data_IF_568060655481
#
_entry.id   IF_568060655481
#
_cell.length_a   1.000
_cell.length_b   1.000
_cell.length_c   1.000
_cell.angle_alpha   90.00
_cell.angle_beta   90.00
_cell.angle_gamma   90.00
#
_symmetry.space_group_name_H-M   'P 1'
#
loop_
_entity.id
_entity.type
_entity.pdbx_description
1 polymer ?
#
# COMPACT_ATOMS: atom_id res chain seq x y z
N UNK A 1 -4.41 1.87 -20.65
CA UNK A 1 -4.14 1.23 -19.10
C UNK A 1 -4.50 -0.75 -19.81
N UNK A 2 -4.81 -1.17 -18.98
CA UNK A 2 -4.74 -2.78 -19.98
C UNK A 2 -5.96 -2.97 -19.42
N UNK A 3 -6.70 -2.17 -18.27
CA UNK A 3 -8.14 -2.22 -17.80
C UNK A 3 -8.84 -1.46 -18.76
N UNK A 4 -8.78 -0.91 -19.40
CA UNK A 4 -9.32 0.24 -20.31
C UNK A 4 -10.25 -0.53 -21.60
N UNK A 5 -9.73 -1.48 -22.10
CA UNK A 5 -10.49 -2.85 -22.60
C UNK A 5 -11.65 -3.62 -22.06
N UNK A 6 -11.72 -2.82 -20.81
CA UNK A 6 -13.33 -3.32 -20.05
C UNK A 6 -14.00 -2.24 -19.48
N UNK A 7 -13.52 -1.22 -19.96
CA UNK A 7 -14.55 0.07 -20.05
C UNK A 7 -14.17 0.74 -18.69
N UNK A 8 -12.90 -0.13 -17.33
CA UNK A 8 -12.38 0.39 -16.28
C UNK A 8 -11.48 1.74 -16.70
N UNK A 9 -11.55 3.04 -16.97
CA UNK A 9 -10.53 3.88 -17.39
C UNK A 9 -10.19 4.96 -16.04
N UNK A 10 -10.84 5.14 -14.85
CA UNK A 10 -10.86 6.15 -14.04
C UNK A 10 -9.79 5.31 -12.97
N UNK A 11 -8.57 6.03 -12.97
CA UNK A 11 -7.57 5.88 -12.16
C UNK A 11 -7.79 4.83 -11.15
N UNK A 12 -8.69 5.95 -10.27
CA UNK A 12 -9.17 4.99 -8.45
C UNK A 12 -10.25 4.11 -9.07
N UNK A 13 -10.86 3.75 -9.52
CA UNK A 13 -11.57 2.67 -10.60
C UNK A 13 -10.94 1.41 -10.39
N UNK A 14 -9.77 1.78 -11.57
CA UNK A 14 -8.26 0.70 -11.66
C UNK A 14 -7.99 0.37 -10.53
N UNK A 15 -7.74 0.86 -9.62
CA UNK A 15 -6.94 0.98 -8.40
C UNK A 15 -7.79 -0.10 -7.66
N UNK A 16 -8.93 0.19 -7.20
CA UNK A 16 -10.03 -0.41 -6.92
C UNK A 16 -9.65 -1.94 -7.20
N UNK A 17 -10.06 -2.04 -8.87
CA UNK A 17 -10.17 -2.96 -8.93
C UNK A 17 -9.32 -4.26 -9.12
N UNK A 18 -8.00 -3.38 -9.16
CA UNK A 18 -6.71 -4.00 -9.09
C UNK A 18 -6.59 -4.68 -7.69
N UNK A 19 -6.77 -4.19 -6.70
CA UNK A 19 -6.32 -4.12 -5.64
C UNK A 19 -7.24 -5.64 -4.69
N UNK A 20 -8.29 -4.89 -5.26
CA UNK A 20 -9.34 -5.88 -4.45
C UNK A 20 -9.67 -7.19 -5.08
N UNK A 21 -9.54 -7.13 -6.36
CA UNK A 21 -9.78 -8.43 -7.21
C UNK A 21 -9.12 -10.03 -6.46
N UNK A 22 -7.83 -9.72 -5.65
CA UNK A 22 -7.94 -10.86 -5.29
C UNK A 22 -8.46 -11.80 -3.81
N UNK A 23 -9.16 -11.12 -3.70
CA UNK A 23 -10.56 -11.48 -2.57
C UNK A 23 -11.64 -11.79 -3.45
N UNK A 24 -11.86 -12.04 -5.10
CA UNK A 24 -13.13 -12.52 -5.96
C UNK A 24 -13.63 -11.06 -6.19
N UNK A 25 -14.79 -11.23 -6.37
CA UNK A 25 -16.17 -10.08 -6.73
C UNK A 25 -16.82 -9.74 -5.54
N UNK A 26 -16.19 -9.52 -4.12
CA UNK A 26 -16.82 -9.25 -3.29
C UNK A 26 -17.82 -7.91 -3.28
N UNK A 27 -18.72 -7.33 -2.65
CA UNK A 27 -19.75 -6.06 -2.47
C UNK A 27 -18.74 -4.98 -1.98
N UNK A 28 -18.81 -3.83 -1.92
CA UNK A 28 -18.34 -2.66 -1.91
C UNK A 28 -18.53 -2.44 -0.23
N UNK A 29 -19.25 -3.07 0.84
CA UNK A 29 -18.97 -3.26 2.15
C UNK A 29 -17.61 -4.18 3.02
N UNK A 30 -17.29 -5.00 2.05
CA UNK A 30 -16.04 -6.02 2.31
C UNK A 30 -14.92 -5.25 1.59
N UNK A 31 -15.19 -4.70 0.42
CA UNK A 31 -14.08 -3.64 0.34
C UNK A 31 -13.67 -2.46 1.37
N UNK A 32 -14.91 -1.99 1.18
CA UNK A 32 -14.78 -0.17 2.70
C UNK A 32 -13.80 -1.21 3.77
N UNK A 33 -14.41 -2.26 4.46
CA UNK A 33 -13.59 -2.85 5.65
C UNK A 33 -12.21 -2.82 5.63
N UNK A 34 -11.56 -3.38 4.55
CA UNK A 34 -10.23 -3.58 4.31
C UNK A 34 -9.38 -2.00 3.58
N UNK A 35 -10.70 -1.70 3.05
CA UNK A 35 -9.50 -0.22 3.02
C UNK A 35 -9.94 0.78 3.09
N UNK A 36 -9.82 0.68 4.53
CA UNK A 36 -9.85 1.67 5.80
C UNK A 36 -9.95 2.97 5.75
N UNK A 37 -9.07 3.47 4.82
CA UNK A 37 -8.95 5.07 5.06
C UNK A 37 -10.14 5.80 3.79
N UNK A 38 -10.57 4.75 2.88
CA UNK A 38 -11.75 5.53 1.66
C UNK A 38 -12.79 5.51 2.44
N UNK A 39 -13.51 6.57 2.05
CA UNK A 39 -15.17 7.03 2.44
C UNK A 39 -15.88 5.87 1.58
N UNK A 40 -16.39 5.04 2.75
CA UNK A 40 -17.55 4.36 2.37
C UNK A 40 -18.35 4.59 0.77
N UNK A 41 -18.82 6.04 0.92
CA UNK A 41 -19.86 5.97 -0.26
C UNK A 41 -18.65 6.21 -1.43
N UNK A 42 -17.81 6.51 -1.49
CA UNK A 42 -16.54 6.45 -2.27
C UNK A 42 -16.24 5.30 -3.38
N UNK A 43 -16.68 3.84 -2.26
CA UNK A 43 -16.31 2.87 -2.15
C UNK A 43 -17.55 2.19 -2.78
N UNK A 44 -18.64 2.15 -2.79
CA UNK A 44 -19.95 1.88 -2.78
C UNK A 44 -20.45 2.21 -4.41
N UNK A 45 -20.08 4.04 -4.91
CA UNK A 45 -20.21 4.73 -6.21
C UNK A 45 -19.09 3.44 -7.14
N UNK A 46 -18.08 2.92 -6.56
CA UNK A 46 -17.27 1.86 -8.12
C UNK A 46 -17.14 0.63 -8.13
N UNK A 47 -17.16 -0.06 -6.51
CA UNK A 47 -17.16 -1.34 -7.09
C UNK A 47 -17.95 -2.52 -7.56
N UNK A 48 -19.13 -2.18 -7.51
CA UNK A 48 -20.19 -2.49 -8.30
C UNK A 48 -19.83 -2.34 -9.85
N UNK A 49 -19.76 -0.98 -9.88
CA UNK A 49 -19.30 -0.57 -11.92
C UNK A 49 -18.56 -1.31 -12.29
N UNK A 50 -17.22 -1.32 -11.48
CA UNK A 50 -16.53 -2.41 -11.58
C UNK A 50 -16.67 -3.89 -12.26
N UNK A 51 -17.10 -4.40 -11.16
CA UNK A 51 -17.60 -5.73 -11.23
C UNK A 51 -18.56 -6.14 -11.75
N UNK A 52 -19.32 -5.38 -12.85
CA UNK A 52 -20.14 -5.85 -13.88
C UNK A 52 -19.44 -5.51 -15.65
N UNK A 53 -18.18 -4.45 -15.15
CA UNK A 53 -17.59 -4.38 -16.35
C UNK A 53 -16.06 -5.70 -16.61
N UNK A 54 -15.26 -5.93 -15.70
CA UNK A 54 -14.41 -6.82 -15.40
C UNK A 54 -14.31 -7.85 -14.73
N UNK A 55 -14.30 -8.93 -14.33
CA UNK A 55 -14.05 -10.03 -13.65
C UNK A 55 -12.62 -9.96 -12.83
N UNK A 56 -12.42 -10.51 -11.31
CA UNK A 56 -11.46 -10.47 -10.79
C UNK A 56 -10.18 -11.06 -11.19
N UNK A 57 -10.66 -12.10 -12.34
CA UNK A 57 -9.37 -12.87 -12.94
C UNK A 57 -8.74 -12.10 -13.76
N UNK A 58 -9.58 -11.25 -14.94
CA UNK A 58 -9.50 -10.24 -15.74
C UNK A 58 -8.98 -9.17 -14.98
N UNK A 59 -9.20 -8.63 -14.25
CA UNK A 59 -8.26 -7.38 -13.33
C UNK A 59 -6.94 -8.00 -12.73
N UNK A 60 -6.68 -9.15 -12.20
CA UNK A 60 -5.15 -10.00 -12.19
C UNK A 60 -4.45 -10.01 -13.04
N UNK A 61 -5.12 -10.27 -14.08
CA UNK A 61 -4.02 -11.01 -15.26
C UNK A 61 -3.78 -9.09 -15.78
N UNK A 62 -4.75 -8.62 -15.83
CA UNK A 62 -4.58 -6.85 -16.57
C UNK A 62 -3.27 -6.60 -15.58
N UNK A 63 -3.51 -6.55 -14.43
CA UNK A 63 -2.64 -5.79 -13.91
C UNK A 63 -1.17 -6.48 -13.89
N UNK A 64 -1.25 -7.57 -13.82
CA UNK A 64 0.18 -8.67 -13.60
C UNK A 64 0.89 -8.17 -15.37
N UNK A 65 -0.11 -8.48 -16.05
CA UNK A 65 0.75 -7.42 -17.48
C UNK A 65 1.12 -5.97 -17.66
N UNK A 66 0.23 -5.38 -16.64
CA UNK A 66 0.60 -3.68 -16.91
C UNK A 66 1.70 -4.02 -15.96
N UNK A 67 2.20 -3.71 -15.04
CA UNK A 67 3.43 -4.10 -14.19
C UNK A 67 4.46 -4.43 -15.19
N UNK A 68 4.38 -5.85 -15.24
CA UNK A 68 5.63 -6.61 -16.20
C UNK A 68 6.48 -5.65 -17.17
N UNK A 69 5.06 -4.85 -17.90
CA UNK A 69 5.52 -3.80 -19.09
C UNK A 69 6.11 -2.21 -18.59
N UNK A 70 5.64 -2.17 -17.49
CA UNK A 70 6.20 -1.08 -16.82
C UNK A 70 7.81 -1.28 -15.62
N UNK A 71 7.34 -2.01 -15.34
CA UNK A 71 9.03 -2.65 -15.09
C UNK A 71 10.11 -2.72 -16.19
N UNK A 72 9.85 -3.32 -17.20
CA UNK A 72 10.77 -3.66 -17.99
C UNK A 72 11.45 -2.34 -18.58
N UNK A 73 9.95 -0.99 -18.84
CA UNK A 73 10.73 0.21 -19.55
C UNK A 73 11.16 1.18 -18.00
N UNK A 74 10.71 0.87 -16.97
CA UNK A 74 11.49 1.79 -16.38
C UNK A 74 12.69 1.27 -15.51
N UNK A 75 13.24 -0.25 -15.76
CA UNK A 75 14.41 -0.84 -14.96
C UNK A 75 15.26 -0.95 -16.02
N UNK A 76 14.75 -1.13 -17.64
CA UNK A 76 15.82 -1.64 -18.83
C UNK A 76 15.37 -3.10 -18.55
N UNK A 77 16.14 -3.54 -19.58
CA UNK A 77 16.31 -5.35 -20.18
C UNK A 77 17.23 -5.64 -19.18
N UNK A 78 18.10 -5.09 -19.24
CA UNK A 78 19.46 -5.56 -18.14
C UNK A 78 18.96 -6.20 -16.77
N UNK A 79 18.49 -4.97 -16.33
CA UNK A 79 18.18 -5.42 -14.86
C UNK A 79 17.11 -6.32 -14.12
N UNK A 80 16.21 -6.40 -15.53
CA UNK A 80 15.50 -7.55 -15.37
C UNK A 80 15.82 -9.01 -15.76
N UNK A 81 16.60 -9.24 -15.83
CA UNK A 81 18.02 -10.45 -16.13
C UNK A 81 18.71 -10.49 -15.83
N UNK A 82 18.99 -9.60 -14.53
CA UNK A 82 20.02 -9.92 -13.66
C UNK A 82 19.87 -11.10 -12.77
N UNK A 83 20.92 -11.51 -12.51
CA UNK A 83 21.00 -12.41 -11.09
C UNK A 83 20.68 -12.03 -9.81
N UNK A 84 20.91 -10.76 -9.90
CA UNK A 84 20.01 -10.03 -8.47
C UNK A 84 18.79 -9.36 -8.72
N UNK A 85 17.94 -9.44 -9.57
CA UNK A 85 16.87 -9.67 -9.77
C UNK A 85 16.38 -10.45 -9.42
N UNK A 86 16.72 -12.27 -9.90
CA UNK A 86 15.93 -13.48 -9.36
C UNK A 86 16.51 -13.44 -8.21
N UNK A 87 17.62 -13.39 -7.42
CA UNK A 87 18.11 -13.14 -6.25
C UNK A 87 16.63 -12.36 -4.97
N UNK A 88 16.56 -11.31 -5.68
CA UNK A 88 15.74 -10.06 -4.70
C UNK A 88 14.32 -10.94 -4.96
N UNK A 89 13.92 -11.34 -6.00
CA UNK A 89 12.69 -12.16 -6.26
C UNK A 89 12.18 -13.55 -5.18
N UNK A 90 13.39 -14.13 -5.23
CA UNK A 90 13.70 -15.51 -4.35
C UNK A 90 13.59 -15.25 -2.78
N UNK A 91 14.56 -14.36 -2.45
CA UNK A 91 14.62 -13.58 -0.63
C UNK A 91 13.27 -12.71 -0.42
N UNK A 92 12.52 -11.94 -1.44
CA UNK A 92 11.33 -11.59 -1.17
C UNK A 92 10.35 -12.23 -1.01
N UNK A 93 9.98 -13.36 -1.80
CA UNK A 93 9.15 -14.62 -1.73
C UNK A 93 9.47 -15.44 -0.39
N UNK A 94 10.28 -15.90 -0.61
CA UNK A 94 10.60 -16.58 0.98
C UNK A 94 10.45 -15.41 2.04
N UNK A 95 10.29 -14.09 2.75
CA UNK A 95 9.92 -13.85 3.24
C UNK A 95 8.52 -13.40 3.41
N UNK A 96 8.02 -13.28 2.22
CA UNK A 96 6.35 -12.67 2.08
C UNK A 96 5.51 -14.12 2.05
N UNK A 97 6.40 -15.61 1.94
CA UNK A 97 5.28 -16.67 2.08
C UNK A 97 5.56 -17.13 3.85
N UNK A 98 6.78 -16.11 4.77
CA UNK A 98 6.86 -16.22 6.21
C UNK A 98 5.62 -15.90 6.92
N UNK A 99 4.62 -15.13 6.63
CA UNK A 99 3.42 -14.98 7.53
C UNK A 99 2.39 -15.55 7.45
N UNK A 100 1.32 -14.85 8.56
CA UNK A 100 0.20 -15.77 9.08
C UNK A 100 -0.74 -15.15 8.56
N UNK A 101 -2.19 -16.06 8.11
CA UNK A 101 -2.80 -15.79 7.43
C UNK A 101 -4.14 -14.71 8.26
N UNK A 102 -4.65 -14.99 9.97
CA UNK A 102 -5.56 -14.65 10.42
C UNK A 102 -5.20 -12.97 11.11
N UNK A 103 -6.25 -12.69 10.52
CA UNK A 103 -6.39 -11.23 10.43
C UNK A 103 -6.06 -10.38 9.41
N UNK A 104 -5.47 -10.95 8.52
CA UNK A 104 -4.95 -10.63 7.31
C UNK A 104 -5.49 -10.90 5.78
N UNK A 105 -6.74 -10.34 5.90
CA UNK A 105 -7.70 -10.33 4.20
C UNK A 105 -7.07 -10.49 3.06
N UNK A 106 -6.07 -9.03 2.46
CA UNK A 106 -5.86 -8.87 1.23
C UNK A 106 -4.01 -9.29 1.27
N UNK A 107 -3.56 -9.94 2.11
CA UNK A 107 -2.31 -10.92 2.83
C UNK A 107 -3.06 -12.19 1.79
N UNK A 108 -3.88 -12.61 2.73
CA UNK A 108 -4.15 -14.07 2.74
C UNK A 108 -4.82 -14.38 1.10
N UNK A 109 -5.61 -13.47 0.59
CA UNK A 109 -6.01 -12.98 -0.67
C UNK A 109 -4.67 -13.27 -1.80
N UNK A 110 -3.76 -12.25 -1.82
CA UNK A 110 -2.85 -12.58 -2.48
C UNK A 110 -2.12 -13.48 -2.43
N UNK A 111 -2.03 -14.48 -1.14
CA UNK A 111 -1.34 -15.79 -1.08
C UNK A 111 -1.72 -16.88 -2.29
N UNK A 112 -3.19 -16.37 -2.15
CA UNK A 112 -3.78 -17.75 -2.89
C UNK A 112 -3.83 -17.47 -4.83
N UNK A 113 -3.46 -16.66 -4.78
CA UNK A 113 -2.81 -15.93 -6.26
C UNK A 113 -1.82 -17.44 -6.61
N UNK A 114 -1.38 -17.79 -8.04
CA UNK A 114 -0.69 -18.25 -8.74
C UNK A 114 0.74 -17.63 -8.83
N UNK A 115 1.73 -17.97 -8.28
CA UNK A 115 3.08 -17.62 -7.97
C UNK A 115 3.50 -16.86 -9.65
N UNK A 116 4.41 -16.13 -10.35
CA UNK A 116 4.31 -15.97 -11.26
C UNK A 116 6.14 -16.01 -11.46
N UNK A 117 6.26 -16.42 -12.54
CA UNK A 117 7.65 -17.61 -13.07
C UNK A 117 8.62 -16.24 -13.03
N UNK A 118 8.14 -15.10 -13.94
CA UNK A 118 9.19 -14.07 -14.29
C UNK A 118 10.31 -13.30 -12.88
N UNK A 119 11.07 -13.33 -13.09
CA UNK A 119 11.88 -13.12 -11.53
C UNK A 119 11.53 -11.70 -10.95
N UNK A 120 11.26 -10.38 -12.41
CA UNK A 120 10.61 -9.13 -11.89
C UNK A 120 9.10 -8.99 -11.68
N UNK A 121 8.42 -9.58 -12.20
CA UNK A 121 6.95 -9.99 -11.58
C UNK A 121 6.45 -11.06 -10.50
N UNK A 122 7.93 -11.65 -9.99
CA UNK A 122 7.47 -12.74 -8.66
C UNK A 122 8.36 -11.62 -7.43
N UNK A 123 8.81 -10.43 -8.04
CA UNK A 123 9.51 -10.00 -6.72
C UNK A 123 8.23 -8.74 -6.49
N UNK A 124 7.84 -8.29 -8.08
CA UNK A 124 6.65 -6.81 -7.61
C UNK A 124 5.14 -7.81 -6.34
N UNK A 125 5.21 -9.07 -6.86
CA UNK A 125 3.84 -10.53 -6.26
C UNK A 125 4.69 -10.33 -4.91
N UNK A 126 5.73 -10.58 -4.42
CA UNK A 126 6.31 -11.01 -3.27
C UNK A 126 6.09 -9.62 -2.78
N UNK A 127 6.71 -8.25 -2.70
CA UNK A 127 6.49 -6.75 -2.56
C UNK A 127 4.84 -6.36 -2.07
N UNK A 128 3.89 -6.75 -2.95
CA UNK A 128 2.69 -6.89 -2.81
C UNK A 128 1.73 -7.67 -1.86
N UNK A 129 2.57 -8.90 -1.50
CA UNK A 129 2.36 -10.05 -0.49
C UNK A 129 2.42 -9.20 0.98
N UNK A 130 3.50 -8.28 0.70
CA UNK A 130 4.37 -7.99 2.49
C UNK A 130 3.61 -6.66 2.13
N UNK A 131 3.18 -6.14 1.00
CA UNK A 131 2.84 -4.43 1.57
C UNK A 131 1.09 -4.59 2.13
N UNK A 132 0.51 -5.67 1.71
CA UNK A 132 -0.70 -5.95 2.21
C UNK A 132 -1.18 -7.09 3.80
N UNK A 133 0.34 -7.47 3.70
CA UNK A 133 0.44 -7.78 5.41
C UNK A 133 0.51 -6.47 6.37
N UNK A 134 1.51 -6.00 6.60
CA UNK A 134 1.54 -4.79 6.92
C UNK A 134 0.50 -3.67 6.52
N UNK A 135 0.10 -3.75 5.96
CA UNK A 135 -1.40 -2.92 5.42
C UNK A 135 -2.25 -3.46 6.29
N UNK A 136 -3.00 -4.70 6.12
CA UNK A 136 -4.04 -5.53 7.24
C UNK A 136 -3.30 -5.32 8.70
N UNK A 137 -2.14 -5.43 9.12
CA UNK A 137 -1.71 -5.07 10.46
C UNK A 137 -1.74 -3.67 10.77
N UNK A 138 -1.22 -2.83 10.37
CA UNK A 138 -1.71 -1.52 10.37
C UNK A 138 -3.07 -1.52 10.03
N UNK A 139 -4.17 -1.89 10.04
CA UNK A 139 -5.91 -1.86 9.79
C UNK A 139 -6.05 -2.52 11.51
N UNK A 140 -5.15 -3.26 11.81
CA UNK A 140 -5.92 -4.05 13.36
C UNK A 140 -5.55 -2.83 13.94
N UNK A 141 -4.32 -2.08 14.17
CA UNK A 141 -3.63 -1.11 15.15
C UNK A 141 -4.53 -0.15 15.82
N UNK A 142 -4.96 0.40 14.13
CA UNK A 142 -6.20 1.32 13.60
C UNK A 142 -7.30 1.23 14.60
N UNK A 143 -7.83 -0.09 14.30
CA UNK A 143 -9.21 -0.51 15.05
C UNK A 143 -8.95 -0.58 16.30
N UNK A 144 -7.74 -1.34 16.88
CA UNK A 144 -7.49 -1.25 18.18
C UNK A 144 -7.86 0.53 18.65
N UNK A 145 -7.21 1.35 18.17
CA UNK A 145 -7.37 2.52 19.13
C UNK A 145 -8.39 3.69 18.16
N UNK A 146 -9.52 2.92 17.96
CA UNK A 146 -10.63 3.85 17.51
C UNK A 146 -10.24 4.99 16.88
N UNK A 147 -9.07 4.88 14.85
CA UNK A 147 -8.72 5.81 14.39
C UNK A 147 -9.02 4.76 13.18
N UNK A 148 -10.02 5.39 13.10
CA UNK A 148 -10.49 4.77 11.57
C UNK A 148 -11.14 5.54 10.46
N UNK A 149 -11.06 5.49 8.88
CA UNK A 149 -11.33 6.14 7.82
C UNK A 149 -11.13 7.64 8.15
N UNK A 150 -11.22 9.14 8.16
CA UNK A 150 -11.14 9.95 7.58
C UNK A 150 -9.71 10.46 9.34
N UNK A 151 -10.39 10.18 10.47
CA UNK A 151 -9.57 10.52 11.49
C UNK A 151 -7.83 9.61 11.19
N UNK A 152 -7.68 8.40 10.81
CA UNK A 152 -6.25 8.05 10.41
C UNK A 152 -5.91 9.00 9.50
N UNK A 153 -6.58 9.41 8.49
CA UNK A 153 -5.85 10.30 7.11
C UNK A 153 -5.44 11.63 8.06
N UNK A 154 -6.66 12.16 8.88
CA UNK A 154 -6.43 13.91 9.79
C UNK A 154 -4.89 13.50 10.46
N UNK A 155 -4.61 12.44 11.03
CA UNK A 155 -4.06 12.21 11.76
C UNK A 155 -3.00 12.37 11.27
N UNK A 156 -2.67 11.45 10.49
CA UNK A 156 -1.89 11.52 9.35
C UNK A 156 -1.00 12.49 8.78
N UNK A 157 -1.42 13.18 7.90
CA UNK A 157 -1.75 14.24 7.40
C UNK A 157 -1.14 15.91 8.28
N UNK A 158 -1.17 15.42 9.39
CA UNK A 158 -0.89 16.23 10.75
C UNK A 158 0.37 16.39 11.34
N UNK A 159 0.70 15.09 10.57
CA UNK A 159 2.38 14.42 11.10
C UNK A 159 3.48 15.41 9.67
N UNK A 160 4.61 15.39 10.06
CA UNK A 160 5.74 15.75 9.19
C UNK A 160 6.09 14.86 8.15
N UNK A 161 5.91 13.61 8.31
CA UNK A 161 5.43 12.50 7.72
C UNK A 161 4.82 11.83 6.57
N UNK A 162 3.54 12.73 6.94
CA UNK A 162 2.10 13.15 6.21
C UNK A 162 2.24 13.39 5.26
N UNK A 163 1.16 13.01 3.88
CA UNK A 163 0.83 13.88 2.67
C UNK A 163 0.41 14.96 2.80
N UNK A 164 0.36 15.98 2.19
CA UNK A 164 -1.15 16.67 2.15
C UNK A 164 -2.42 16.69 2.43
N UNK A 165 -2.89 17.36 2.99
CA UNK A 165 -4.44 17.14 2.49
C UNK A 165 -5.26 17.02 1.47
N UNK A 166 -4.51 18.21 0.48
CA UNK A 166 -5.05 18.44 -0.85
C UNK A 166 -4.95 17.27 -1.62
N UNK A 167 -4.01 16.37 -1.01
CA UNK A 167 -3.59 15.61 -1.87
C UNK A 167 -4.28 14.12 -1.62
N UNK A 168 -3.99 13.62 -0.51
CA UNK A 168 -5.09 12.52 0.27
C UNK A 168 -6.46 12.57 0.26
N UNK A 169 -7.29 13.46 0.78
CA UNK A 169 -8.41 13.62 0.91
C UNK A 169 -9.24 13.20 -0.05
N UNK A 170 -9.26 14.22 -1.54
CA UNK A 170 -9.58 13.84 -2.26
C UNK A 170 -9.56 11.94 -3.23
N UNK A 171 -8.42 11.80 -2.90
CA UNK A 171 -7.96 10.34 -3.30
C UNK A 171 -8.63 9.47 -2.71
N UNK A 172 -9.30 9.68 -1.85
CA UNK A 172 -9.73 8.44 -0.48
C UNK A 172 -11.42 8.63 -0.72
N UNK A 173 -11.95 9.92 -1.06
CA UNK A 173 -13.39 10.17 -1.71
C UNK A 173 -14.14 10.91 -0.52
N UNK A 174 -13.44 11.43 0.86
CA UNK A 174 -13.19 12.43 1.59
C UNK A 174 -14.23 13.55 1.10
N UNK A 175 -15.36 14.41 1.92
CA UNK A 175 -15.75 15.35 1.64
C UNK A 175 -14.69 16.53 2.66
N UNK A 176 -15.17 17.92 2.39
CA UNK A 176 -14.46 18.72 3.39
C UNK A 176 -15.04 18.89 5.01
N UNK A 177 -16.34 18.65 4.62
CA UNK A 177 -17.45 17.96 5.65
C UNK A 177 -16.87 17.03 6.48
N UNK A 178 -16.59 15.53 6.15
CA UNK A 178 -16.40 14.68 6.62
C UNK A 178 -14.63 15.01 7.43
N UNK A 179 -14.22 15.71 7.01
CA UNK A 179 -12.69 15.90 7.38
C UNK A 179 -12.28 16.80 8.68
N UNK A 180 -13.49 17.82 8.21
CA UNK A 180 -13.99 18.80 9.62
C UNK A 180 -14.38 18.02 10.56
N UNK A 181 -15.01 17.19 10.27
CA UNK A 181 -15.60 16.57 11.40
C UNK A 181 -14.89 15.59 11.86
N UNK A 182 -14.19 15.13 11.64
CA UNK A 182 -12.69 14.15 11.63
C UNK A 182 -11.80 14.95 12.68
N UNK A 183 -11.50 16.08 12.41
CA UNK A 183 -10.44 16.90 13.13
C UNK A 183 -11.11 17.35 14.48
N UNK A 184 -12.67 17.90 14.36
CA UNK A 184 -13.51 18.28 15.47
C UNK A 184 -13.29 17.02 16.58
N UNK A 185 -13.29 15.85 15.92
CA UNK A 185 -13.43 14.73 16.94
C UNK A 185 -11.46 14.28 17.80
N UNK A 186 -10.51 14.75 17.21
CA UNK A 186 -9.33 14.12 17.53
C UNK A 186 -9.03 15.75 18.17
N UNK A 187 -9.53 16.91 18.13
CA UNK A 187 -9.38 18.21 18.91
C UNK A 187 -9.88 17.57 20.07
N UNK A 188 -11.25 17.09 20.22
CA UNK A 188 -11.78 16.75 21.18
C UNK A 188 -11.51 15.33 21.96
N UNK A 189 -10.38 14.45 21.35
CA UNK A 189 -9.89 13.61 22.15
C UNK A 189 -7.62 14.01 22.64
N UNK A 190 -7.79 15.66 22.41
CA UNK A 190 -6.68 16.02 22.55
C UNK A 190 -5.30 15.50 21.45
N UNK A 191 -6.00 15.39 20.35
CA UNK A 191 -4.89 14.47 19.10
C UNK A 191 -4.08 15.70 18.76
N UNK A 192 -4.96 16.37 18.12
CA UNK A 192 -4.24 17.70 17.11
C UNK A 192 -5.21 18.86 17.87
N UNK A 193 -4.15 19.99 17.73
CA UNK A 193 -4.93 21.20 18.65
C UNK A 193 -5.94 21.92 17.56
N UNK A 194 -6.05 23.07 17.68
CA UNK A 194 -7.59 23.78 16.88
C UNK A 194 -6.88 24.87 15.70
N UNK A 195 -5.54 23.92 15.27
CA UNK A 195 -4.35 25.31 14.29
C UNK A 195 -4.92 23.39 13.00
N UNK A 196 -5.34 22.17 13.62
CA UNK A 196 -4.83 20.85 13.01
C UNK A 196 -3.37 20.22 13.12
N UNK A 197 -2.66 20.67 14.00
CA UNK A 197 -1.45 20.30 14.53
C UNK A 197 -1.28 19.16 15.39
N UNK A 198 -0.52 18.32 14.93
CA UNK A 198 -0.69 16.89 16.20
C UNK A 198 -0.24 17.93 17.41
N UNK A 199 -0.55 17.58 18.53
CA UNK A 199 -0.54 17.65 20.51
C UNK A 199 0.78 16.65 20.23
N UNK A 200 1.38 16.93 22.00
CA UNK A 200 2.26 15.98 22.32
C UNK A 200 1.59 14.53 22.89
N UNK A 201 0.39 14.29 23.13
CA UNK A 201 -0.47 12.94 23.56
C UNK A 201 -0.81 12.67 21.63
N UNK A 202 -0.91 13.30 20.76
CA UNK A 202 -0.79 12.94 19.31
C UNK A 202 0.08 12.29 18.42
N UNK A 203 1.44 13.04 19.11
CA UNK A 203 2.53 12.77 18.62
C UNK A 203 3.23 11.19 19.43
N UNK A 204 2.81 11.01 20.64
CA UNK A 204 3.23 9.93 21.44
C UNK A 204 2.14 8.58 20.84
N UNK A 205 1.18 8.84 20.62
CA UNK A 205 0.01 8.10 19.87
C UNK A 205 0.54 7.20 18.59
N UNK A 206 1.10 8.69 17.65
CA UNK A 206 1.51 8.02 16.37
C UNK A 206 2.68 6.95 16.29
N UNK A 207 3.50 7.32 17.53
CA UNK A 207 4.39 6.67 17.40
C UNK A 207 4.52 5.44 18.68
N UNK A 208 3.26 5.03 18.96
CA UNK A 208 2.96 3.89 19.45
C UNK A 208 1.97 3.02 18.26
N UNK A 209 1.83 3.65 17.37
CA UNK A 209 0.62 3.16 16.49
C UNK A 209 2.17 2.54 15.66
N UNK A 210 2.93 2.89 15.18
CA UNK A 210 3.80 2.43 14.19
C UNK A 210 4.93 2.03 15.04
N UNK A 211 4.52 1.59 16.16
CA UNK A 211 5.53 0.89 16.99
C UNK A 211 4.93 -0.78 16.89
N UNK A 212 3.76 -0.49 17.66
CA UNK A 212 2.84 -1.53 16.99
C UNK A 212 2.63 -2.09 16.01
N UNK A 213 2.39 -1.13 14.65
CA UNK A 213 2.81 -1.83 13.31
C UNK A 213 3.88 -2.53 12.63
N UNK A 214 4.91 -2.03 13.36
CA UNK A 214 6.25 -2.50 13.21
C UNK A 214 6.82 -4.16 13.61
N UNK A 215 5.91 -4.18 15.31
CA UNK A 215 5.92 -5.23 15.39
C UNK A 215 5.12 -6.57 15.23
N UNK A 216 4.11 -5.95 14.61
CA UNK A 216 2.87 -7.05 13.62
C UNK A 216 3.55 -7.23 12.48
N UNK A 217 4.61 -6.38 11.70
CA UNK A 217 5.15 -6.55 10.44
C UNK A 217 6.00 -7.12 10.71
N UNK A 218 7.27 -7.45 11.63
CA UNK A 218 8.29 -8.44 11.85
C UNK A 218 8.45 -9.86 11.31
N UNK A 219 7.15 -10.35 11.19
CA UNK A 219 6.79 -12.69 10.79
C UNK A 219 7.20 -12.43 9.60
N UNK A 220 7.22 -12.28 8.55
CA UNK A 220 7.92 -12.04 7.17
C UNK A 220 9.28 -12.34 6.94
N UNK A 221 9.89 -11.54 7.75
CA UNK A 221 11.24 -11.52 7.77
C UNK A 221 11.97 -12.24 8.57
N UNK A 222 11.51 -12.90 9.42
CA UNK A 222 12.13 -13.83 10.54
C UNK A 222 12.45 -15.56 9.61
N UNK A 223 11.73 -15.31 8.46
CA UNK A 223 12.06 -16.86 7.99
C UNK A 223 13.77 -16.62 6.26
N UNK A 224 13.94 -15.30 6.67
CA UNK A 224 15.46 -14.66 6.08
C UNK A 224 16.57 -14.93 7.66
N UNK A 225 18.01 -14.91 6.73
CA UNK A 225 18.85 -14.18 7.95
C UNK A 225 19.38 -12.69 7.93
N UNK A 226 19.73 -12.20 8.85
CA UNK A 226 19.83 -10.89 9.22
C UNK A 226 20.64 -10.29 8.12
N UNK A 227 21.73 -11.45 7.20
CA UNK A 227 22.48 -10.89 6.08
C UNK A 227 21.58 -10.76 5.05
N UNK A 228 20.48 -11.96 5.20
CA UNK A 228 19.20 -11.66 3.38
C UNK A 228 18.71 -10.89 3.53
N UNK A 229 18.03 -10.12 4.63
CA UNK A 229 17.25 -9.04 5.39
C UNK A 229 18.01 -7.75 4.25
N UNK A 230 19.61 -7.75 5.06
CA UNK A 230 20.20 -6.59 4.47
C UNK A 230 20.16 -6.64 2.88
N UNK A 231 20.58 -7.27 2.62
CA UNK A 231 20.72 -7.63 1.37
C UNK A 231 19.18 -7.61 0.32
N UNK A 232 18.69 -7.87 0.51
CA UNK A 232 16.98 -7.70 -0.01
C UNK A 232 16.93 -6.00 0.26
N UNK A 233 17.37 -5.49 1.02
CA UNK A 233 16.82 -3.86 1.46
C UNK A 233 17.76 -3.38 0.29
N UNK A 234 19.09 -3.52 0.19
CA UNK A 234 19.81 -3.40 -0.47
C UNK A 234 19.39 -3.29 -2.04
N UNK A 235 18.95 -4.56 -2.48
CA UNK A 235 18.64 -4.89 -4.13
C UNK A 235 17.37 -3.70 -4.34
N UNK A 236 16.31 -3.88 -2.82
CA UNK A 236 15.03 -3.08 -3.16
C UNK A 236 15.50 -1.29 -3.23
N UNK A 237 16.25 -1.26 -2.66
CA UNK A 237 16.76 0.15 -3.12
C UNK A 237 17.53 0.66 -4.02
N UNK A 238 17.88 -0.03 -4.78
CA UNK A 238 18.74 0.53 -5.90
C UNK A 238 17.85 0.42 -7.18
N UNK A 239 16.79 -0.72 -7.43
CA UNK A 239 15.67 -0.71 -8.44
C UNK A 239 14.32 0.22 -7.93
N UNK A 240 14.30 0.56 -6.56
CA UNK A 240 13.32 1.95 -6.49
C UNK A 240 13.98 3.14 -7.02
N UNK A 241 15.15 3.31 -6.59
CA UNK A 241 16.10 4.45 -6.94
C UNK A 241 16.30 4.81 -9.02
N UNK A 242 16.68 3.42 -9.75
CA UNK A 242 16.75 3.11 -10.88
C UNK A 242 15.19 3.55 -11.65
N UNK A 243 14.20 3.35 -11.08
CA UNK A 243 12.65 3.45 -11.18
C UNK A 243 12.35 4.71 -11.49
N UNK A 244 12.42 5.96 -9.97
CA UNK A 244 12.42 6.82 -9.63
C UNK A 244 13.58 7.73 -10.96
N UNK A 245 14.87 7.46 -11.50
CA UNK A 245 15.58 8.07 -11.57
C UNK A 245 14.64 7.81 -13.66
N UNK A 246 14.04 6.91 -13.85
CA UNK A 246 12.84 7.08 -15.22
C UNK A 246 11.86 6.96 -15.12
N UNK A 247 11.34 7.86 -13.58
CA UNK A 247 9.85 8.80 -14.04
C UNK A 247 8.95 7.83 -13.84
N UNK A 248 9.03 7.01 -12.46
CA UNK A 248 8.08 6.15 -11.91
C UNK A 248 7.47 7.25 -11.16
N UNK A 249 7.98 7.85 -10.45
CA UNK A 249 6.86 9.29 -9.63
C UNK A 249 6.83 10.64 -10.40
N UNK A 250 5.84 11.23 -9.60
CA UNK A 250 5.46 12.06 -10.12
C UNK A 250 6.95 13.29 -9.30
N UNK A 251 7.37 14.45 -9.87
CA UNK A 251 8.33 15.11 -9.40
C UNK A 251 8.43 15.50 -8.21
N UNK A 252 6.92 16.41 -7.74
CA UNK A 252 6.68 16.61 -6.20
C UNK A 252 6.48 15.71 -5.14
N UNK A 253 6.69 13.85 -5.21
CA UNK A 253 6.35 13.15 -4.75
C UNK A 253 8.55 11.98 -5.03
N UNK A 254 8.59 12.27 -5.55
CA UNK A 254 9.92 11.64 -6.13
C UNK A 254 10.60 11.38 -4.55
N UNK A 255 11.47 12.74 -4.16
CA UNK A 255 11.67 12.42 -2.90
C UNK A 255 10.93 11.93 -1.49
N UNK A 256 9.66 11.30 -1.94
CA UNK A 256 8.79 11.20 -0.78
C UNK A 256 9.09 9.03 -1.04
N UNK A 257 8.89 8.61 -1.87
CA UNK A 257 8.80 7.68 -2.53
C UNK A 257 10.59 6.92 -3.30
N UNK A 258 11.37 7.37 -3.00
CA UNK A 258 12.73 7.17 -2.98
C UNK A 258 13.64 8.12 -2.38
N UNK A 259 13.74 8.34 -1.26
CA UNK A 259 14.30 9.16 -0.62
C UNK A 259 15.78 8.98 -0.82
N UNK A 260 16.78 9.76 -0.06
CA UNK A 260 18.37 9.58 -0.34
C UNK A 260 18.24 8.38 1.11
N UNK A 261 19.71 7.03 0.49
CA UNK A 261 19.75 6.50 2.03
C UNK A 261 19.93 6.46 2.99
N UNK A 262 19.83 7.79 3.55
CA UNK A 262 20.10 8.50 4.84
C UNK A 262 18.73 8.33 5.46
N UNK A 263 17.97 8.66 5.29
CA UNK A 263 16.43 8.70 5.14
C UNK A 263 16.20 6.94 5.03
N UNK A 264 16.31 6.45 4.14
CA UNK A 264 15.83 4.91 3.82
C UNK A 264 15.75 4.08 4.70
N UNK A 265 16.96 4.43 5.82
CA UNK A 265 17.69 3.62 7.11
C UNK A 265 16.65 3.72 8.37
N UNK A 266 16.06 5.07 7.91
CA UNK A 266 15.13 5.35 9.32
C UNK A 266 14.05 5.32 9.67
N UNK A 267 13.48 4.82 8.18
CA UNK A 267 12.15 3.90 8.03
C UNK A 267 12.20 2.36 8.47
#
# INVERSE_FOLDING_TARGET
MELERFGVTDPLSVYMACRSAPLGAVDAPVVTAVFHGFAPAFVAERVPAVWDSVSPKQAILARQKAIGTALERLLGPEVIRSEQMAEAAKLATAAAWGASFPGRPLYAANVALEQPDEPHIALWHAATMLREHRGDGHAIVLGHLELIGAEALVLDCASELGMPKEVVMPQRGWSEQDWSAAQERLVDRELIDGAGTLTARGVALREEMERETCRLDRAPYTALSDSDVEKLALYVRELVTTAAGSGAFMPQLREFFAPKAEAWNRL
#
